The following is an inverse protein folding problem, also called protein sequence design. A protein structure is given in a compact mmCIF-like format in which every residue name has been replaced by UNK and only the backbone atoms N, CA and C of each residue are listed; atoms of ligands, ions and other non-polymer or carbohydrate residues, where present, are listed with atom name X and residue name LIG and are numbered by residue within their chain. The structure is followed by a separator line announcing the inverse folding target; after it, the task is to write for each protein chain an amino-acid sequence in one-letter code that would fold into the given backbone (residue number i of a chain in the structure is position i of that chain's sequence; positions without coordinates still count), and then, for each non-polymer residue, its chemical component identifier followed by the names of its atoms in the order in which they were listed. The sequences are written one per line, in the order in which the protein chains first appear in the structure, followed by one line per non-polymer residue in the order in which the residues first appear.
data_IF_144698372040
#
_entry.id   IF_144698372040
#
_cell.length_a   1.000
_cell.length_b   1.000
_cell.length_c   1.000
_cell.angle_alpha   90.00
_cell.angle_beta   90.00
_cell.angle_gamma   90.00
#
_symmetry.space_group_name_H-M   'P 1'
#
loop_
_entity.id
_entity.type
_entity.pdbx_description
1 polymer ?
#
# COMPACT_ATOMS: atom_id res chain seq x y z
N UNK A 1 22.57 -4.52 -16.40
CA UNK A 1 21.62 -4.34 -15.37
C UNK A 1 21.85 -2.50 -15.41
N UNK A 2 22.03 -1.87 -15.73
CA UNK A 2 21.86 -0.50 -16.42
C UNK A 2 21.69 0.17 -15.70
N UNK A 3 21.12 -0.29 -15.69
CA UNK A 3 20.54 -0.73 -15.45
C UNK A 3 20.74 0.09 -13.54
N UNK A 4 21.03 -0.44 -13.56
CA UNK A 4 21.49 0.37 -11.92
C UNK A 4 21.53 1.66 -12.06
N UNK A 5 21.20 2.17 -12.49
CA UNK A 5 20.50 3.45 -11.97
C UNK A 5 20.02 3.61 -11.03
N UNK A 6 19.36 2.66 -10.67
CA UNK A 6 18.03 2.59 -9.37
C UNK A 6 18.54 1.35 -8.72
N UNK A 7 18.96 1.29 -7.44
CA UNK A 7 18.79 -0.18 -6.73
C UNK A 7 17.35 -1.01 -6.74
N UNK A 8 16.03 0.35 -7.35
CA UNK A 8 14.94 -0.51 -7.12
C UNK A 8 14.37 -1.43 -8.26
N UNK A 9 15.42 -0.84 -9.22
CA UNK A 9 15.18 -1.84 -10.37
C UNK A 9 16.05 -3.17 -10.91
N UNK A 10 16.93 -3.07 -10.05
CA UNK A 10 17.94 -3.83 -10.03
C UNK A 10 16.96 -5.23 -8.65
N UNK A 11 16.37 -4.55 -7.56
CA UNK A 11 15.96 -5.31 -6.67
C UNK A 11 15.02 -5.98 -7.71
N UNK A 12 14.07 -5.71 -8.23
CA UNK A 12 13.06 -5.70 -9.50
C UNK A 12 13.61 -6.92 -9.91
N UNK A 13 14.75 -6.43 -10.89
CA UNK A 13 14.66 -8.07 -11.56
C UNK A 13 15.24 -8.82 -11.01
N UNK A 14 16.34 -8.85 -9.93
CA UNK A 14 16.61 -9.85 -8.34
C UNK A 14 14.61 -10.48 -7.96
N UNK A 15 13.98 -9.54 -7.90
CA UNK A 15 12.61 -10.37 -7.83
C UNK A 15 11.90 -10.77 -8.68
N UNK A 16 12.23 -10.52 -9.78
CA UNK A 16 11.43 -11.68 -10.65
C UNK A 16 12.34 -12.62 -10.97
N UNK A 17 13.84 -12.61 -11.08
CA UNK A 17 14.44 -13.47 -11.36
C UNK A 17 14.00 -14.88 -9.91
N UNK A 18 14.04 -14.38 -8.85
CA UNK A 18 13.61 -15.08 -8.06
C UNK A 18 12.36 -15.95 -7.05
N UNK A 19 11.14 -15.03 -8.52
CA UNK A 19 9.38 -15.30 -8.29
C UNK A 19 9.44 -16.17 -9.69
N UNK A 20 10.75 -16.77 -10.37
CA UNK A 20 10.54 -16.91 -11.89
C UNK A 20 9.41 -16.56 -12.66
N UNK A 21 9.53 -15.31 -12.67
CA UNK A 21 8.94 -14.38 -14.02
C UNK A 21 9.91 -14.20 -14.71
N UNK A 22 8.95 -14.74 -16.24
CA UNK A 22 10.51 -14.59 -17.44
C UNK A 22 10.47 -13.46 -17.07
N UNK A 23 11.86 -12.64 -17.41
CA UNK A 23 12.25 -11.48 -17.79
C UNK A 23 11.83 -11.30 -19.11
N UNK A 24 11.36 -10.73 -19.65
CA UNK A 24 10.51 -10.09 -21.52
C UNK A 24 12.03 -9.85 -22.05
N UNK A 25 12.13 -10.29 -23.28
CA UNK A 25 13.64 -10.42 -23.84
C UNK A 25 12.89 -8.74 -24.92
N UNK A 26 12.96 -8.36 -23.77
CA UNK A 26 13.40 -6.44 -23.86
C UNK A 26 14.58 -6.51 -23.95
N UNK A 27 15.53 -6.30 -25.49
CA UNK A 27 16.52 -5.68 -25.91
C UNK A 27 16.89 -4.77 -25.87
N UNK A 28 15.96 -3.93 -25.44
CA UNK A 28 15.61 -2.38 -25.22
C UNK A 28 16.10 -1.87 -24.10
N UNK A 29 16.55 -2.40 -23.05
CA UNK A 29 16.66 -2.20 -22.23
C UNK A 29 18.44 -1.77 -21.39
N UNK A 30 18.91 -2.08 -22.27
CA UNK A 30 21.07 -1.47 -22.18
C UNK A 30 20.69 -0.60 -23.32
N UNK A 31 20.80 0.23 -23.25
CA UNK A 31 21.53 1.69 -23.91
C UNK A 31 22.65 2.11 -23.99
N UNK A 32 23.19 2.44 -22.67
CA UNK A 32 24.44 2.63 -22.65
C UNK A 32 24.76 2.10 -20.84
N UNK A 33 25.65 1.08 -20.98
CA UNK A 33 26.02 0.71 -19.53
C UNK A 33 27.29 1.23 -19.04
N UNK A 34 26.92 1.99 -17.59
CA UNK A 34 28.25 2.78 -16.48
C UNK A 34 29.27 2.24 -16.47
N UNK A 35 30.49 2.64 -15.73
CA UNK A 35 31.58 1.86 -15.84
C UNK A 35 31.40 0.82 -14.89
N UNK A 36 30.72 0.55 -14.04
CA UNK A 36 30.01 -0.49 -12.79
C UNK A 36 29.26 -1.66 -13.53
N UNK A 37 28.72 -1.10 -14.45
CA UNK A 37 27.75 -2.18 -15.32
C UNK A 37 29.45 -3.04 -16.35
N UNK A 38 29.84 -2.38 -16.85
CA UNK A 38 30.95 -2.95 -18.15
C UNK A 38 31.67 -3.53 -16.95
N UNK A 39 32.64 -3.12 -16.00
CA UNK A 39 32.82 -4.48 -15.06
C UNK A 39 32.85 -5.55 -14.32
N UNK A 40 30.99 -5.36 -13.96
CA UNK A 40 30.48 -6.42 -13.61
C UNK A 40 30.17 -7.61 -14.93
N UNK A 41 29.94 -7.17 -16.21
CA UNK A 41 29.83 -7.95 -17.47
C UNK A 41 30.94 -8.45 -17.48
N UNK A 42 32.28 -7.77 -17.54
CA UNK A 42 33.16 -8.36 -17.79
C UNK A 42 33.74 -9.50 -16.65
N UNK A 43 33.07 -9.57 -15.55
CA UNK A 43 33.69 -10.64 -14.81
C UNK A 43 32.12 -11.73 -14.60
N UNK A 44 31.33 -11.33 -15.49
CA UNK A 44 30.09 -12.13 -15.10
C UNK A 44 29.86 -12.86 -16.61
N UNK A 45 30.02 -12.17 -17.56
CA UNK A 45 29.80 -12.55 -19.19
C UNK A 45 29.82 -14.43 -18.85
N UNK A 46 30.56 -15.06 -18.58
CA UNK A 46 30.53 -16.28 -18.89
C UNK A 46 28.95 -16.77 -18.32
N UNK A 47 28.51 -16.39 -16.91
CA UNK A 47 27.56 -17.05 -16.37
C UNK A 47 26.57 -16.46 -16.86
N UNK A 48 26.26 -14.94 -17.73
CA UNK A 48 25.31 -14.50 -18.26
C UNK A 48 24.95 -15.38 -19.59
N UNK A 49 26.18 -15.05 -20.36
CA UNK A 49 25.92 -15.77 -21.68
C UNK A 49 25.59 -17.66 -21.30
N UNK A 50 25.91 -18.32 -20.22
CA UNK A 50 25.31 -19.77 -19.70
C UNK A 50 23.75 -19.68 -19.38
N UNK A 51 23.84 -18.53 -19.11
CA UNK A 51 22.42 -18.31 -18.37
C UNK A 51 21.02 -18.09 -19.58
N UNK A 52 21.72 -17.24 -20.41
CA UNK A 52 21.26 -16.88 -22.13
C UNK A 52 21.21 -18.22 -22.83
N UNK A 53 21.63 -19.05 -22.94
CA UNK A 53 21.88 -20.08 -23.95
C UNK A 53 21.27 -21.51 -23.98
N UNK A 54 20.44 -20.75 -22.35
CA UNK A 54 19.66 -21.89 -21.92
C UNK A 54 17.85 -21.59 -22.63
N UNK A 55 17.39 -22.45 -23.77
CA UNK A 55 16.16 -22.20 -24.14
C UNK A 55 14.81 -21.70 -23.27
N UNK A 56 15.08 -22.48 -22.25
CA UNK A 56 14.31 -21.92 -20.83
C UNK A 56 15.42 -22.14 -19.75
N UNK A 57 14.43 -21.49 -18.78
CA UNK A 57 15.67 -21.43 -17.28
C UNK A 57 14.69 -23.71 -17.01
N UNK A 58 15.31 -24.23 -17.21
CA UNK A 58 14.89 -25.28 -17.26
C UNK A 58 15.06 -25.51 -16.12
N UNK A 59 13.34 -25.81 -15.59
CA UNK A 59 12.57 -26.85 -14.35
C UNK A 59 13.43 -27.81 -14.24
N UNK A 60 13.55 -28.15 -15.13
CA UNK A 60 14.55 -29.73 -14.87
C UNK A 60 15.67 -29.99 -15.31
N UNK A 61 16.56 -29.23 -15.16
CA UNK A 61 17.72 -29.02 -15.19
C UNK A 61 18.69 -29.28 -13.82
N UNK A 62 19.31 -30.19 -13.54
CA UNK A 62 19.80 -30.38 -12.17
C UNK A 62 20.95 -29.14 -12.22
N UNK A 63 21.65 -28.91 -13.18
CA UNK A 63 22.70 -28.18 -12.81
C UNK A 63 21.89 -25.99 -12.48
N UNK A 64 20.92 -25.72 -12.84
CA UNK A 64 19.92 -24.83 -12.84
C UNK A 64 19.05 -25.03 -11.82
N UNK A 65 18.63 -26.05 -11.29
CA UNK A 65 17.66 -26.83 -10.76
C UNK A 65 17.65 -25.55 -9.41
N UNK A 66 16.28 -24.74 -9.46
CA UNK A 66 16.77 -23.86 -8.07
C UNK A 66 16.80 -24.58 -6.94
N UNK A 67 17.85 -24.63 -6.12
CA UNK A 67 18.41 -25.45 -4.96
C UNK A 67 17.08 -24.58 -3.79
N UNK A 68 15.77 -25.16 -3.94
CA UNK A 68 14.86 -24.52 -3.39
C UNK A 68 15.91 -24.72 -1.54
N UNK A 69 16.29 -23.11 -1.39
CA UNK A 69 16.79 -23.47 0.22
C UNK A 69 15.38 -23.79 0.68
N UNK A 70 15.29 -24.25 1.74
CA UNK A 70 14.77 -24.97 2.71
C UNK A 70 14.53 -23.64 3.98
N UNK A 71 12.98 -23.19 3.47
CA UNK A 71 12.63 -22.23 4.43
C UNK A 71 12.86 -22.90 5.91
N UNK A 72 13.56 -21.54 6.78
CA UNK A 72 13.80 -22.04 8.10
C UNK A 72 12.33 -21.66 8.88
N UNK A 73 12.40 -22.26 10.13
CA UNK A 73 11.18 -22.57 11.05
C UNK A 73 10.82 -21.08 11.17
N UNK A 74 11.12 -20.44 11.37
CA UNK A 74 10.57 -18.79 11.50
C UNK A 74 9.95 -18.61 10.28
N UNK A 75 10.27 -18.99 8.98
CA UNK A 75 10.14 -18.36 7.60
C UNK A 75 8.44 -19.07 7.52
N UNK A 76 8.56 -20.71 8.00
CA UNK A 76 7.32 -21.29 8.17
C UNK A 76 6.51 -20.85 8.83
N UNK A 77 6.80 -20.47 9.89
CA UNK A 77 6.04 -19.97 11.04
C UNK A 77 5.27 -18.57 10.90
N UNK A 78 5.77 -17.79 9.78
CA UNK A 78 5.58 -16.28 9.85
C UNK A 78 4.31 -16.66 8.48
N UNK A 79 4.93 -17.58 7.77
CA UNK A 79 4.02 -18.02 6.42
C UNK A 79 2.29 -18.96 7.31
N UNK A 80 2.72 -19.40 7.63
CA UNK A 80 1.06 -19.87 8.47
C UNK A 80 0.69 -18.89 8.95
N UNK A 81 0.98 -17.81 9.98
CA UNK A 81 0.39 -17.11 10.52
C UNK A 81 -0.04 -16.10 9.42
N UNK A 82 0.71 -15.43 7.98
CA UNK A 82 -0.42 -14.61 7.59
C UNK A 82 -1.06 -15.64 7.16
N UNK A 83 -1.59 -16.85 6.89
CA UNK A 83 -2.49 -17.91 5.62
C UNK A 83 -3.43 -17.60 7.07
N UNK A 84 -3.11 -17.85 8.32
CA UNK A 84 -4.73 -17.45 9.50
C UNK A 84 -4.76 -16.30 9.73
N UNK A 85 -4.53 -15.02 9.54
CA UNK A 85 -4.79 -13.92 9.17
C UNK A 85 -5.44 -13.43 8.16
N UNK A 86 -5.48 -13.78 6.98
CA UNK A 86 -5.73 -13.93 5.96
C UNK A 86 -7.59 -14.84 6.40
N UNK A 87 -7.46 -16.15 6.61
CA UNK A 87 -8.87 -16.39 6.47
C UNK A 87 -9.68 -15.50 7.34
N UNK A 88 -8.93 -15.47 8.94
CA UNK A 88 -9.68 -14.14 9.71
C UNK A 88 -10.12 -13.21 9.29
N UNK A 89 -9.63 -12.21 8.80
CA UNK A 89 -9.72 -11.05 7.94
C UNK A 89 -11.18 -11.28 7.30
N UNK A 90 -10.68 -12.36 6.04
CA UNK A 90 -12.26 -12.62 5.41
C UNK A 90 -13.44 -12.98 6.33
N UNK A 91 -13.12 -13.81 7.16
CA UNK A 91 -14.71 -13.99 7.88
C UNK A 91 -15.30 -12.68 8.70
N UNK A 92 -14.11 -11.85 9.31
CA UNK A 92 -14.76 -10.62 9.78
C UNK A 92 -14.91 -9.30 8.93
N UNK A 93 -14.92 -9.48 7.47
CA UNK A 93 -15.76 -8.77 6.50
C UNK A 93 -16.68 -7.99 6.60
N UNK A 94 -17.71 -9.28 6.73
CA UNK A 94 -19.54 -9.26 6.80
C UNK A 94 -19.54 -8.43 8.28
N UNK A 95 -18.61 -8.40 9.36
CA UNK A 95 -19.12 -7.09 10.82
C UNK A 95 -18.76 -5.81 10.76
N UNK A 96 -17.55 -5.88 10.09
CA UNK A 96 -16.83 -4.47 9.55
C UNK A 96 -17.75 -3.47 8.69
N UNK A 97 -18.11 -4.57 7.32
CA UNK A 97 -18.97 -3.69 6.41
C UNK A 97 -20.48 -3.44 6.94
N UNK A 98 -21.32 -4.35 7.45
CA UNK A 98 -22.69 -3.73 8.07
C UNK A 98 -22.26 -2.91 8.95
N UNK A 99 -21.66 -2.95 9.64
CA UNK A 99 -21.30 -1.52 10.78
C UNK A 99 -21.18 -0.40 10.13
N UNK A 100 -20.02 -0.27 9.21
CA UNK A 100 -19.84 0.80 8.08
C UNK A 100 -21.45 1.20 7.37
N UNK A 101 -21.58 0.27 7.21
CA UNK A 101 -23.04 0.83 6.02
C UNK A 101 -24.05 0.84 6.52
N UNK A 102 -24.12 0.56 7.72
CA UNK A 102 -25.44 1.39 8.79
C UNK A 102 -25.56 2.63 9.07
N UNK A 103 -23.88 2.92 9.47
CA UNK A 103 -23.92 4.58 9.87
C UNK A 103 -23.64 5.18 8.35
N UNK A 104 -23.16 5.01 7.54
CA UNK A 104 -23.10 5.16 6.39
C UNK A 104 -24.68 5.66 5.48
N UNK A 105 -25.38 4.91 6.08
CA UNK A 105 -27.38 5.06 5.48
C UNK A 105 -28.04 5.81 6.18
N UNK A 106 -27.18 5.68 7.51
CA UNK A 106 -28.34 7.35 7.91
C UNK A 106 -27.36 8.76 8.04
N UNK A 107 -26.59 8.79 6.98
CA UNK A 107 -26.04 9.98 7.28
C UNK A 107 -25.85 10.50 5.37
N UNK A 108 -26.57 9.38 4.83
CA UNK A 108 -26.58 9.70 3.21
C UNK A 108 -25.26 9.27 2.39
N UNK A 109 -24.03 8.66 3.40
CA UNK A 109 -22.62 8.58 3.07
C UNK A 109 -22.32 7.48 1.80
N UNK A 110 -21.26 7.33 0.74
CA UNK A 110 -21.33 6.20 0.24
C UNK A 110 -20.34 5.64 1.05
N UNK A 111 -20.48 3.45 1.56
CA UNK A 111 -19.66 2.96 2.08
C UNK A 111 -18.87 1.99 0.62
N UNK A 112 -17.80 2.42 1.18
CA UNK A 112 -17.08 1.16 0.22
C UNK A 112 -16.83 -0.43 0.20
N UNK A 113 -17.05 -0.91 -0.77
CA UNK A 113 -16.57 -2.34 -0.44
C UNK A 113 -15.63 -2.91 0.64
N UNK A 114 -15.53 -3.92 1.26
CA UNK A 114 -14.07 -4.50 1.93
C UNK A 114 -13.29 -4.49 0.98
N UNK A 115 -12.24 -3.65 1.32
CA UNK A 115 -10.73 -4.38 1.04
C UNK A 115 -9.95 -4.60 1.72
N UNK A 116 -9.75 -6.57 1.67
CA UNK A 116 -8.80 -6.97 2.13
C UNK A 116 -7.26 -7.23 1.84
N UNK A 117 -6.47 -7.03 3.02
CA UNK A 117 -4.77 -6.76 2.42
C UNK A 117 -4.43 -8.06 1.78
N UNK A 118 -3.73 -7.88 0.93
CA UNK A 118 -2.96 -8.89 0.43
C UNK A 118 -1.97 -9.94 1.10
N UNK A 119 -1.39 -10.97 0.88
CA UNK A 119 -0.91 -12.25 1.66
C UNK A 119 0.41 -11.05 1.46
N UNK A 120 0.90 -10.67 0.07
CA UNK A 120 2.34 -10.61 -0.13
C UNK A 120 2.32 -8.98 0.57
N UNK A 121 1.11 -8.12 0.05
CA UNK A 121 1.41 -6.90 1.54
C UNK A 121 1.61 -7.12 2.52
N UNK A 122 0.66 -8.16 3.45
CA UNK A 122 0.92 -8.66 4.67
C UNK A 122 2.54 -8.89 4.87
N UNK A 123 2.95 -10.14 4.54
CA UNK A 123 4.62 -10.24 4.37
C UNK A 123 5.31 -9.01 4.50
N UNK A 124 4.95 -7.92 3.40
CA UNK A 124 5.99 -7.11 2.90
C UNK A 124 5.89 -5.91 4.33
N UNK A 125 5.42 -5.67 4.88
CA UNK A 125 4.81 -4.90 5.86
C UNK A 125 4.99 -5.31 7.28
N UNK A 126 4.49 -6.72 7.53
CA UNK A 126 5.45 -7.48 8.64
C UNK A 126 6.90 -7.42 9.01
N UNK A 127 7.69 -7.73 7.86
CA UNK A 127 9.14 -7.64 7.38
C UNK A 127 9.53 -6.42 7.74
N UNK A 128 8.38 -5.49 7.64
CA UNK A 128 9.34 -3.90 7.77
C UNK A 128 9.17 -3.48 9.49
N UNK A 129 7.83 -3.77 9.78
CA UNK A 129 7.53 -3.93 11.56
C UNK A 129 8.66 -4.22 12.11
N UNK A 130 9.45 -5.90 11.57
CA UNK A 130 9.86 -6.53 12.39
C UNK A 130 11.10 -6.19 12.57
N UNK A 131 11.69 -5.30 11.45
CA UNK A 131 13.24 -4.22 11.70
C UNK A 131 13.18 -3.27 12.82
N UNK A 132 11.97 -3.00 12.82
CA UNK A 132 11.66 -1.83 14.26
C UNK A 132 11.57 -2.46 14.96
N UNK A 133 10.78 -3.35 15.71
CA UNK A 133 10.14 -3.90 16.27
C UNK A 133 10.48 -5.63 17.17
N UNK A 134 11.16 -5.74 16.01
CA UNK A 134 12.08 -7.23 16.44
C UNK A 134 11.41 -8.25 15.77
N UNK A 135 11.43 -9.83 15.70
CA UNK A 135 10.82 -10.71 14.97
C UNK A 135 10.01 -10.83 16.10
N UNK A 136 9.33 -10.83 17.21
CA UNK A 136 8.18 -11.44 17.50
C UNK A 136 7.03 -10.59 17.31
N UNK A 137 7.47 -9.59 16.06
CA UNK A 137 5.83 -9.13 15.28
C UNK A 137 5.34 -10.17 14.65
N UNK A 138 4.05 -9.97 14.71
CA UNK A 138 2.88 -11.34 14.01
C UNK A 138 2.11 -10.20 12.87
N UNK A 139 1.51 -10.71 12.06
CA UNK A 139 0.93 -10.53 11.30
C UNK A 139 -0.91 -10.11 12.02
N UNK A 140 -1.14 -10.51 13.33
CA UNK A 140 -2.45 -9.83 13.68
C UNK A 140 -2.34 -8.73 14.49
N UNK A 141 -1.07 -8.57 14.53
CA UNK A 141 -0.81 -6.99 14.81
C UNK A 141 -1.20 -6.07 13.86
N UNK A 142 -1.12 -6.14 12.88
CA UNK A 142 -1.38 -5.29 11.56
C UNK A 142 -2.87 -4.70 11.77
N UNK A 143 -3.34 -3.53 11.63
CA UNK A 143 -4.90 -3.04 11.93
C UNK A 143 -5.59 -2.76 10.71
N UNK A 144 -4.83 -3.09 9.34
CA UNK A 144 -5.25 -2.81 8.27
C UNK A 144 -6.07 -4.11 7.69
N UNK A 145 -5.67 -5.13 7.80
CA UNK A 145 -5.93 -6.06 7.03
C UNK A 145 -7.17 -6.67 6.60
N UNK A 146 -8.45 -5.83 7.39
CA UNK A 146 -9.70 -5.50 6.90
C UNK A 146 -10.02 -4.24 6.60
N UNK A 147 -10.38 -3.92 6.04
CA UNK A 147 -10.65 -1.83 5.81
C UNK A 147 -11.67 -1.47 4.80
N UNK A 148 -12.63 -0.65 5.09
CA UNK A 148 -13.81 -0.03 4.40
C UNK A 148 -13.49 1.40 4.28
N UNK A 149 -13.86 2.30 3.18
CA UNK A 149 -14.28 3.65 3.59
C UNK A 149 -15.74 4.17 3.74
N UNK A 150 -16.18 5.04 4.58
CA UNK A 150 -16.95 5.75 4.53
C UNK A 150 -16.84 7.57 4.05
N UNK A 151 -17.60 7.73 2.71
CA UNK A 151 -17.11 9.06 2.09
C UNK A 151 -18.73 10.01 2.73
N UNK A 152 -18.51 10.77 3.44
CA UNK A 152 -19.34 11.43 3.72
C UNK A 152 -19.31 13.05 3.47
N UNK A 153 -19.91 13.72 3.43
CA UNK A 153 -19.97 15.33 3.31
C UNK A 153 -19.30 15.88 4.62
N UNK A 154 -18.90 16.87 4.41
CA UNK A 154 -17.68 18.01 5.21
C UNK A 154 -18.30 17.90 6.53
N UNK A 155 -19.80 18.03 6.22
CA UNK A 155 -20.40 18.57 7.65
C UNK A 155 -21.03 17.17 8.64
N UNK A 156 -21.05 16.29 7.78
CA UNK A 156 -21.30 14.65 8.40
C UNK A 156 -19.94 14.39 9.47
N UNK A 157 -18.72 14.44 8.96
CA UNK A 157 -17.57 13.72 9.12
C UNK A 157 -17.64 13.67 10.53
N UNK A 158 -17.49 14.91 11.23
CA UNK A 158 -17.57 14.32 13.37
C UNK A 158 -18.80 13.24 13.37
N UNK A 159 -19.71 13.64 12.80
CA UNK A 159 -20.85 12.96 13.45
C UNK A 159 -20.73 11.35 12.96
N UNK A 160 -20.30 10.94 12.30
CA UNK A 160 -20.27 9.86 11.70
C UNK A 160 -18.89 9.33 12.44
N UNK A 161 -17.97 9.76 12.98
CA UNK A 161 -16.66 9.48 13.76
C UNK A 161 -17.44 8.86 15.27
N UNK A 162 -18.21 9.88 15.70
CA UNK A 162 -18.50 9.81 16.69
C UNK A 162 -19.57 8.72 17.13
N UNK A 163 -20.22 7.80 16.07
CA UNK A 163 -21.39 7.56 15.88
C UNK A 163 -20.38 5.83 15.80
N UNK A 164 -19.59 6.09 15.07
CA UNK A 164 -18.34 4.96 14.93
C UNK A 164 -17.95 4.74 16.26
N UNK A 165 -17.33 5.78 17.08
CA UNK A 165 -16.77 5.13 18.61
C UNK A 165 -17.68 4.68 19.32
N UNK A 166 -18.94 5.47 19.35
CA UNK A 166 -20.34 4.92 20.26
C UNK A 166 -20.56 3.21 20.07
N UNK A 167 -19.87 2.85 18.72
CA UNK A 167 -20.28 1.10 18.49
C UNK A 167 -19.42 0.31 19.36
N UNK A 168 -19.84 -0.96 19.86
CA UNK A 168 -19.26 -1.79 20.63
C UNK A 168 -18.00 -2.55 19.78
N UNK A 169 -17.64 -2.45 19.09
CA UNK A 169 -16.43 -2.88 18.80
C UNK A 169 -15.72 -2.18 18.17
N UNK A 170 -15.82 -0.42 18.18
CA UNK A 170 -14.57 0.39 18.41
C UNK A 170 -14.71 0.75 19.87
N UNK A 171 -15.15 0.49 20.94
CA UNK A 171 -15.36 0.68 22.32
C UNK A 171 -14.23 -0.32 23.02
N UNK A 172 -14.31 -1.48 22.50
CA UNK A 172 -13.98 -2.73 22.98
C UNK A 172 -11.92 -2.65 22.08
N UNK A 173 -11.84 -1.91 21.43
CA UNK A 173 -10.34 -1.91 20.81
C UNK A 173 -9.49 -0.99 21.56
N UNK A 174 -8.39 -1.77 22.32
CA UNK A 174 -7.66 -1.35 23.05
C UNK A 174 -6.91 -0.45 22.45
N UNK A 175 -6.75 1.08 22.45
CA UNK A 175 -5.80 1.66 21.75
C UNK A 175 -6.31 2.81 21.64
N UNK A 176 -5.28 3.81 20.84
CA UNK A 176 -6.22 5.05 20.28
C UNK A 176 -7.24 4.77 18.63
N UNK A 177 -8.27 4.63 18.97
CA UNK A 177 -9.34 4.09 18.21
C UNK A 177 -9.66 5.24 17.44
N UNK A 178 -9.46 6.27 17.44
CA UNK A 178 -10.01 7.85 16.10
C UNK A 178 -8.33 8.20 16.29
N UNK A 179 -7.99 8.08 14.94
CA UNK A 179 -6.84 8.60 14.55
C UNK A 179 -7.25 10.02 13.20
N UNK A 180 -6.99 10.88 13.59
CA UNK A 180 -7.16 12.23 12.85
C UNK A 180 -6.56 12.65 11.78
N UNK A 181 -6.14 12.41 10.76
CA UNK A 181 -4.76 12.68 10.10
C UNK A 181 -5.06 14.22 9.88
N UNK A 182 -4.23 15.41 10.06
CA UNK A 182 -4.33 16.65 9.60
C UNK A 182 -3.26 17.15 8.70
N UNK A 183 -3.47 17.81 7.71
CA UNK A 183 -2.43 18.47 6.50
C UNK A 183 -1.25 18.53 7.39
N UNK A 184 -1.00 19.47 8.22
CA UNK A 184 0.25 19.66 8.97
C UNK A 184 1.32 18.39 8.58
N UNK A 185 0.76 17.02 9.33
CA UNK A 185 1.22 16.12 9.56
C UNK A 185 1.41 14.89 8.46
N UNK A 186 0.26 15.37 7.25
CA UNK A 186 0.10 14.09 6.15
C UNK A 186 0.42 14.75 4.98
N UNK A 187 1.27 15.57 4.48
CA UNK A 187 1.63 16.29 3.27
C UNK A 187 0.12 17.00 2.75
N UNK A 188 -0.47 17.98 3.20
CA UNK A 188 -1.64 18.03 2.92
C UNK A 188 -2.67 17.44 3.25
N UNK A 189 -2.90 16.00 3.33
CA UNK A 189 -4.05 15.02 3.33
C UNK A 189 -4.52 15.66 4.67
N UNK A 190 -5.38 14.99 4.34
CA UNK A 190 -6.82 15.22 5.62
C UNK A 190 -7.96 13.89 5.43
N UNK A 191 -7.53 13.08 6.83
CA UNK A 191 -8.56 11.95 6.75
C UNK A 191 -8.99 11.48 8.33
N UNK A 192 -9.70 10.43 8.09
CA UNK A 192 -9.84 9.89 9.52
C UNK A 192 -9.77 8.72 9.58
N UNK A 193 -9.22 7.74 10.38
CA UNK A 193 -9.19 6.44 10.22
C UNK A 193 -9.43 6.16 12.20
N UNK A 194 -10.62 5.30 11.85
CA UNK A 194 -11.39 4.93 13.25
C UNK A 194 -11.29 2.92 12.91
N UNK A 195 -10.46 2.46 14.02
CA UNK A 195 -9.68 1.10 14.67
C UNK A 195 -11.11 0.87 15.61
N UNK A 196 -11.47 -0.60 14.98
CA UNK A 196 -12.53 -1.56 15.66
C UNK A 196 -11.84 -2.83 15.83
N UNK A 197 -12.24 -3.76 17.29
CA UNK A 197 -11.87 -4.91 17.68
C UNK A 197 -12.54 -5.68 16.73
N UNK A 198 -12.07 -6.88 15.87
CA UNK A 198 -13.39 -8.27 15.31
C UNK A 198 -13.86 -8.95 16.54
N UNK A 199 -14.63 -9.78 15.89
CA UNK A 199 -15.06 -10.49 17.14
C UNK A 199 -14.19 -11.64 17.04
N UNK A 200 -13.19 -12.01 15.99
CA UNK A 200 -12.26 -12.92 16.11
C UNK A 200 -11.11 -12.08 16.69
N UNK A 201 -10.93 -11.47 17.24
CA UNK A 201 -9.74 -10.65 17.59
C UNK A 201 -8.80 -9.53 17.02
N UNK A 202 -8.81 -9.74 15.61
CA UNK A 202 -8.48 -8.73 14.72
C UNK A 202 -8.87 -7.50 14.76
N UNK A 203 -8.16 -6.24 14.23
CA UNK A 203 -7.64 -5.04 14.26
C UNK A 203 -8.68 -4.96 12.85
N UNK A 204 -9.51 -3.93 12.10
CA UNK A 204 -10.11 -3.51 11.46
C UNK A 204 -9.97 -2.18 11.48
N UNK A 205 -9.57 -1.51 10.09
CA UNK A 205 -9.46 -0.39 9.55
C UNK A 205 -11.44 0.50 8.81
N UNK A 206 -11.79 0.91 9.62
CA UNK A 206 -12.77 2.27 9.02
C UNK A 206 -12.05 3.45 8.63
N UNK A 207 -12.13 4.17 7.35
CA UNK A 207 -11.69 5.22 7.08
C UNK A 207 -12.84 6.40 7.00
N UNK A 208 -12.88 7.81 7.30
CA UNK A 208 -14.03 8.79 6.81
C UNK A 208 -13.00 9.80 6.51
N UNK A 209 -13.46 9.98 5.04
CA UNK A 209 -13.01 10.74 4.28
C UNK A 209 -14.18 11.52 3.45
N UNK A 210 -14.07 12.47 3.08
CA UNK A 210 -15.23 13.47 2.03
C UNK A 210 -14.86 12.81 0.23
N UNK A 211 -15.62 13.13 -0.20
CA UNK A 211 -15.50 12.37 -2.00
C UNK A 211 -14.65 13.33 -2.51
N UNK A 212 -14.08 14.56 -2.24
CA UNK A 212 -13.16 15.62 -2.64
C UNK A 212 -11.37 15.14 -2.08
N UNK A 213 -11.75 14.37 -0.81
CA UNK A 213 -10.50 14.07 -0.67
C UNK A 213 -10.08 12.38 -1.36
N UNK A 214 -11.02 11.67 -1.44
CA UNK A 214 -10.71 11.05 -2.22
C UNK A 214 -10.54 10.76 -3.17
N UNK A 215 -10.84 11.57 -4.39
CA UNK A 215 -10.61 12.24 -5.45
C UNK A 215 -8.93 12.83 -5.53
N UNK A 216 -8.67 13.33 -4.72
CA UNK A 216 -7.63 14.09 -4.49
C UNK A 216 -6.46 12.77 -4.28
N UNK A 217 -6.88 12.00 -3.12
CA UNK A 217 -5.87 10.59 -3.12
C UNK A 217 -5.95 9.28 -3.60
N UNK A 218 -6.67 9.03 -4.85
CA UNK A 218 -7.02 8.01 -5.01
C UNK A 218 -6.82 7.73 -6.52
N UNK A 219 -6.47 7.13 -7.00
CA UNK A 219 -5.75 7.16 -8.92
C UNK A 219 -7.33 7.36 -9.39
N UNK A 220 -6.73 8.43 -10.53
CA UNK A 220 -8.48 8.12 -11.49
C UNK A 220 -9.05 7.07 -11.45
N UNK A 221 -8.83 6.24 -11.60
CA UNK A 221 -9.32 4.93 -12.13
C UNK A 221 -10.24 4.11 -10.67
N UNK A 222 -9.52 4.38 -9.50
CA UNK A 222 -9.81 4.11 -8.62
C UNK A 222 -10.75 4.82 -7.95
N UNK A 223 -10.68 6.15 -8.08
CA UNK A 223 -11.83 7.05 -7.45
C UNK A 223 -12.96 7.26 -8.49
N UNK A 224 -12.76 6.73 -9.38
CA UNK A 224 -13.80 7.01 -10.42
C UNK A 224 -14.86 5.57 -9.98
N UNK A 225 -14.13 4.51 -9.88
CA UNK A 225 -14.84 3.24 -9.03
C UNK A 225 -15.67 3.81 -7.99
N UNK A 226 -15.02 4.09 -7.29
CA UNK A 226 -15.09 4.58 -5.87
C UNK A 226 -16.78 5.77 -5.84
N UNK A 227 -16.68 6.92 -6.26
CA UNK A 227 -17.08 7.60 -6.64
C UNK A 227 -18.17 7.37 -7.71
N UNK A 228 -17.92 6.69 -8.39
CA UNK A 228 -18.90 7.35 -9.73
C UNK A 228 -18.63 7.88 -10.73
N UNK A 229 -19.08 8.09 -12.25
CA UNK A 229 -18.34 8.81 -13.07
C UNK A 229 -18.77 10.21 -12.77
N UNK A 230 -19.89 10.13 -12.43
CA UNK A 230 -20.71 11.64 -12.65
C UNK A 230 -20.39 12.53 -11.34
N UNK A 231 -19.78 11.91 -10.31
CA UNK A 231 -19.31 12.61 -8.98
C UNK A 231 -17.80 13.15 -9.08
N UNK A 232 -17.44 12.00 -10.04
CA UNK A 232 -15.90 12.44 -9.91
C UNK A 232 -15.62 13.75 -11.01
N UNK A 233 -16.78 13.58 -12.03
CA UNK A 233 -16.85 14.38 -13.15
C UNK A 233 -17.17 16.30 -12.69
N UNK A 234 -17.66 15.96 -11.79
CA UNK A 234 -18.45 17.33 -10.83
C UNK A 234 -17.09 17.65 -10.54
N UNK A 235 -16.69 16.94 -9.54
CA UNK A 235 -15.48 17.46 -8.44
C UNK A 235 -14.34 18.26 -9.48
N UNK A 236 -13.83 17.28 -10.36
CA UNK A 236 -13.25 17.66 -11.85
C UNK A 236 -13.33 19.41 -12.36
N UNK A 237 -14.69 19.14 -12.51
CA UNK A 237 -15.15 20.68 -12.84
C UNK A 237 -15.00 21.81 -11.47
N UNK A 238 -15.49 21.65 -10.91
CA UNK A 238 -15.24 22.42 -9.34
C UNK A 238 -14.40 23.14 -9.10
N UNK A 239 -13.25 22.06 -9.38
CA UNK A 239 -11.42 22.35 -8.62
C UNK A 239 -11.05 22.50 -9.55
N UNK A 240 -10.78 22.34 -11.49
CA UNK A 240 -10.35 22.38 -12.50
C UNK A 240 -8.84 21.75 -11.92
N UNK A 241 -8.67 20.68 -11.40
CA UNK A 241 -7.59 20.13 -10.83
C UNK A 241 -7.59 18.75 -11.10
N UNK A 242 -6.36 18.10 -11.68
CA UNK A 242 -6.52 16.82 -11.73
C UNK A 242 -6.31 15.98 -10.61
N UNK A 243 -7.29 15.05 -10.30
CA UNK A 243 -7.32 13.95 -9.34
C UNK A 243 -6.32 12.69 -9.31
N UNK A 244 -5.74 12.69 -7.87
CA UNK A 244 -4.72 11.40 -8.00
C UNK A 244 -3.57 11.80 -7.53
N UNK A 245 -3.06 12.40 -8.05
CA UNK A 245 -1.60 13.15 -7.77
C UNK A 245 -1.30 13.13 -6.33
N UNK A 246 -2.16 12.97 -4.93
CA UNK A 246 -2.05 12.80 -3.96
C UNK A 246 -1.31 11.48 -3.92
N UNK A 247 -2.07 10.36 -4.47
CA UNK A 247 -0.92 9.07 -4.23
C UNK A 247 0.57 9.45 -4.71
N UNK A 248 0.81 9.95 -6.25
CA UNK A 248 1.88 10.47 -6.58
C UNK A 248 2.86 10.48 -5.60
N UNK A 249 2.79 12.16 -4.48
CA UNK A 249 3.31 12.64 -3.69
C UNK A 249 3.64 11.68 -2.77
N UNK A 250 2.93 10.85 -2.46
CA UNK A 250 2.72 9.96 -0.99
C UNK A 250 4.00 8.83 -1.48
N UNK A 251 3.23 7.97 -2.98
CA UNK A 251 4.71 7.19 -3.11
C UNK A 251 6.11 7.65 -3.26
N UNK A 252 6.34 8.70 -3.78
CA UNK A 252 7.49 9.56 -3.48
C UNK A 252 8.38 10.06 -2.29
N UNK A 253 7.45 10.41 -1.49
CA UNK A 253 7.80 10.23 0.09
C UNK A 253 7.90 9.38 0.79
N UNK A 254 7.27 8.38 0.89
CA UNK A 254 7.60 7.21 1.57
C UNK A 254 8.69 6.26 1.58
N UNK A 255 9.41 6.49 0.64
CA UNK A 255 10.73 6.02 -0.02
C UNK A 255 11.47 7.03 0.22
N UNK A 256 11.80 8.35 0.63
CA UNK A 256 13.02 8.86 1.08
C UNK A 256 13.37 8.58 2.56
N UNK A 257 14.81 8.34 2.29
CA UNK A 257 15.13 8.44 3.91
C UNK A 257 14.43 9.66 4.62
N UNK A 258 14.98 9.95 6.01
CA UNK A 258 14.75 11.07 7.04
C UNK A 258 15.79 12.18 6.31
N UNK A 259 16.70 11.79 6.40
CA UNK A 259 17.48 13.27 5.42
C UNK A 259 17.04 13.52 3.95
N UNK A 260 16.95 12.92 3.08
CA UNK A 260 16.29 12.74 2.14
C UNK A 260 15.06 13.92 2.15
N UNK A 261 13.88 13.91 3.03
CA UNK A 261 13.01 14.50 3.64
C UNK A 261 13.13 15.89 3.84
N UNK A 262 14.27 16.11 4.50
CA UNK A 262 14.87 17.53 5.52
C UNK A 262 15.18 18.13 3.96
N UNK A 263 15.94 17.41 2.59
CA UNK A 263 16.27 17.89 1.74
C UNK A 263 15.70 18.97 1.18
N UNK A 264 16.13 19.87 0.41
CA UNK A 264 15.87 20.89 -0.47
C UNK A 264 14.56 20.09 -1.36
N UNK A 265 14.59 18.96 -1.85
CA UNK A 265 13.94 18.00 -3.00
C UNK A 265 13.23 17.34 -1.63
N UNK A 266 13.54 16.89 -0.80
CA UNK A 266 11.60 16.61 0.89
C UNK A 266 10.97 17.82 0.46
N UNK A 267 11.81 19.00 0.69
CA UNK A 267 10.68 20.21 1.40
C UNK A 267 10.33 20.45 -0.01
N UNK A 268 10.46 20.84 -1.57
CA UNK A 268 9.81 20.99 -2.59
C UNK A 268 8.75 20.11 -2.75
N UNK A 269 8.63 18.67 -2.96
CA UNK A 269 7.48 17.94 -2.83
C UNK A 269 6.33 17.95 -1.64
N UNK A 270 6.86 18.08 -0.33
CA UNK A 270 5.89 18.49 0.52
C UNK A 270 5.26 19.48 0.43
N UNK A 271 6.01 20.38 0.12
CA UNK A 271 4.86 21.84 -0.41
C UNK A 271 4.45 21.71 -1.25
N UNK A 272 4.43 21.03 -2.57
CA UNK A 272 3.36 21.00 -3.57
C UNK A 272 2.53 19.47 -3.53
N UNK A 273 2.78 18.92 -2.17
CA UNK A 273 2.05 17.95 -1.78
C UNK A 273 0.60 18.38 -0.75
N UNK A 274 0.90 19.42 -0.34
CA UNK A 274 0.03 20.39 0.78
C UNK A 274 -0.59 21.62 0.11
N UNK A 275 0.22 22.29 -1.38
CA UNK A 275 -0.45 22.86 -2.37
C UNK A 275 -1.49 22.47 -2.69
N UNK A 276 -0.95 20.98 -3.54
CA UNK A 276 -1.98 20.37 -3.74
C UNK A 276 -3.88 20.08 -3.40
N UNK A 277 -3.45 19.41 -1.81
CA UNK A 277 -4.62 18.96 -0.88
C UNK A 277 -4.92 20.46 -0.49
N UNK A 278 -4.51 21.54 -0.13
CA UNK A 278 -5.67 22.54 0.17
C UNK A 278 -6.28 23.29 -0.59
N UNK A 279 -6.61 22.51 -2.04
CA UNK A 279 -7.79 22.85 -2.73
C UNK A 279 -8.80 22.13 -2.69
N UNK A 280 -8.71 20.60 -2.25
CA UNK A 280 -9.89 19.78 -1.75
C UNK A 280 -10.34 20.00 0.26
N UNK A 281 -9.31 20.58 0.74
CA UNK A 281 -9.78 20.76 2.63
C UNK A 281 -10.52 21.90 2.74
N UNK A 282 -11.34 22.14 1.69
CA UNK A 282 -12.06 23.08 1.77
C UNK A 282 -13.60 22.70 1.91
#
# INVERSE_FOLDING_TARGET
VPILADDKEFDKIQEAILNDELIPESKSVIREPNKYFQDWWKSNKSRVAEAQSLPYWVKDNPKYTRIKREKTDVEKSLEKAIKDVVIRARSSGGEVQGLAESIAAEHNAICTPINYKSEASIKRKVLLERKEKGDAYMPDKLKDLVRTTIIADRQNIDIVIEQLRMSEPVKAFKGIAVKKQRPQNYLGYSGNIVNLQTSNGLVAEIQVNTAKMIYAKELPENAKAILGEKLWNKIHRETGIEGGLGHKYYEEWRVMSKEEQQSAKGIVLRKRSEEYYSHFNK
#
